data_IF_678858210992
#
_entry.id   IF_678858210992
#
_cell.length_a   1.000
_cell.length_b   1.000
_cell.length_c   1.000
_cell.angle_alpha   90.00
_cell.angle_beta   90.00
_cell.angle_gamma   90.00
#
_symmetry.space_group_name_H-M   'P 1'
#
loop_
_entity.id
_entity.type
_entity.pdbx_description
1 polymer ?
#
# COMPACT_ATOMS: atom_id res chain seq x y z
N UNK A 1 46.03 43.74 1.44
CA UNK A 1 44.90 44.00 -0.10
C UNK A 1 45.71 43.55 -1.04
N UNK A 2 45.11 43.03 -2.61
CA UNK A 2 45.65 42.53 -3.37
C UNK A 2 45.99 43.28 -4.67
N UNK A 3 47.44 43.73 -5.06
CA UNK A 3 47.06 44.20 -6.38
C UNK A 3 46.55 43.41 -7.62
N UNK A 4 45.70 44.21 -8.34
CA UNK A 4 44.80 44.24 -9.44
C UNK A 4 45.04 43.36 -10.22
N UNK A 5 46.59 43.63 -10.76
CA UNK A 5 47.18 43.24 -11.66
C UNK A 5 47.70 41.69 -11.46
N UNK A 6 48.65 41.32 -10.34
CA UNK A 6 49.61 40.86 -9.92
C UNK A 6 48.80 39.46 -8.62
N UNK A 7 47.62 39.51 -8.09
CA UNK A 7 47.34 39.39 -6.71
C UNK A 7 48.59 39.19 -5.61
N UNK A 8 49.59 40.10 -5.65
CA UNK A 8 50.46 40.35 -4.89
C UNK A 8 50.05 41.33 -3.52
N UNK A 9 50.65 41.41 -2.53
CA UNK A 9 50.34 42.56 -1.49
C UNK A 9 50.62 44.04 -1.52
N UNK A 10 49.95 44.30 -1.64
CA UNK A 10 49.95 46.35 -1.83
C UNK A 10 50.18 46.78 -0.11
N UNK A 11 50.88 48.01 -0.73
CA UNK A 11 51.49 49.02 0.33
C UNK A 11 50.76 50.24 0.33
N UNK A 12 50.08 50.80 1.17
CA UNK A 12 49.13 52.17 1.23
C UNK A 12 50.27 53.31 1.57
N UNK A 13 50.55 54.22 1.01
CA UNK A 13 51.36 55.52 1.03
C UNK A 13 49.89 56.90 1.52
N UNK A 14 50.05 56.88 2.61
CA UNK A 14 49.20 58.07 3.30
C UNK A 14 49.39 59.41 2.62
N UNK A 15 50.75 59.80 1.99
CA UNK A 15 51.07 60.78 2.19
C UNK A 15 50.43 61.34 0.54
N UNK A 16 50.37 60.36 -0.35
CA UNK A 16 50.38 60.21 -1.49
C UNK A 16 49.10 59.83 -2.08
N UNK A 17 48.38 58.97 -1.17
CA UNK A 17 46.77 58.39 -0.75
C UNK A 17 46.94 57.68 -2.58
N UNK A 18 48.22 56.41 -2.37
CA UNK A 18 48.62 55.68 -3.25
C UNK A 18 48.73 54.15 -3.13
N UNK A 19 47.94 53.57 -3.66
CA UNK A 19 48.85 51.80 -3.47
C UNK A 19 49.26 51.51 -4.64
N UNK A 20 50.84 50.58 -3.97
CA UNK A 20 51.78 50.50 -4.72
C UNK A 20 51.94 48.78 -4.38
N UNK A 21 52.66 47.97 -5.85
CA UNK A 21 52.48 46.95 -5.42
C UNK A 21 54.36 46.52 -5.27
N UNK A 22 54.92 46.08 -4.92
CA UNK A 22 56.54 45.81 -4.95
C UNK A 22 56.67 44.69 -5.83
N UNK A 23 55.41 43.69 -5.82
CA UNK A 23 56.01 43.17 -7.17
C UNK A 23 55.82 43.23 -8.82
N UNK A 24 54.94 43.92 -9.03
CA UNK A 24 54.74 44.92 -10.63
C UNK A 24 55.08 46.04 -10.76
N UNK A 25 55.82 46.78 -9.44
CA UNK A 25 55.67 48.20 -9.99
C UNK A 25 54.88 48.93 -10.14
N UNK A 26 53.27 48.03 -10.04
CA UNK A 26 52.00 48.71 -10.39
C UNK A 26 51.85 49.88 -9.15
N UNK A 27 51.34 51.23 -9.72
CA UNK A 27 50.96 51.95 -8.68
C UNK A 27 49.51 52.49 -9.28
N UNK A 28 48.20 52.51 -8.33
CA UNK A 28 46.92 52.82 -7.96
C UNK A 28 46.72 54.10 -6.84
N UNK A 29 46.23 55.14 -7.47
CA UNK A 29 45.21 55.64 -6.68
C UNK A 29 44.13 55.13 -5.55
N UNK A 30 43.74 55.63 -4.34
CA UNK A 30 42.98 55.15 -3.94
C UNK A 30 41.43 54.73 -4.41
N UNK A 31 41.63 56.03 -5.10
CA UNK A 31 40.11 56.08 -6.11
C UNK A 31 39.75 54.63 -6.97
N UNK A 32 41.08 54.74 -7.89
CA UNK A 32 40.94 53.68 -8.82
C UNK A 32 40.93 52.39 -8.16
N UNK A 33 41.72 51.95 -6.97
CA UNK A 33 41.24 50.65 -6.24
C UNK A 33 40.43 50.44 -6.11
N UNK A 34 39.53 51.55 -5.30
CA UNK A 34 38.13 51.49 -4.92
C UNK A 34 37.24 51.23 -5.62
N UNK A 35 36.95 51.82 -6.79
CA UNK A 35 36.41 51.61 -8.07
C UNK A 35 36.79 50.16 -8.71
N UNK A 36 38.04 49.41 -8.81
CA UNK A 36 38.11 47.78 -9.16
C UNK A 36 37.68 46.99 -8.03
N UNK A 37 37.63 47.31 -6.79
CA UNK A 37 37.03 46.38 -5.46
C UNK A 37 35.13 46.24 -6.23
N UNK A 38 34.99 47.57 -5.96
CA UNK A 38 33.44 47.72 -6.77
C UNK A 38 33.21 46.45 -7.88
N UNK A 39 34.01 46.96 -8.72
CA UNK A 39 33.56 46.07 -10.23
C UNK A 39 34.07 45.29 -9.91
N UNK A 40 34.83 44.54 -9.21
CA UNK A 40 34.98 42.88 -8.93
C UNK A 40 34.01 41.93 -8.45
N UNK A 41 33.21 43.00 -6.92
CA UNK A 41 32.21 42.20 -6.18
C UNK A 41 31.16 42.13 -7.12
N UNK A 42 30.97 43.30 -8.17
CA UNK A 42 29.45 42.89 -8.73
C UNK A 42 29.81 41.76 -10.05
N UNK A 43 30.47 42.12 -10.90
CA UNK A 43 31.34 40.57 -11.64
C UNK A 43 30.90 39.04 -10.79
N UNK A 44 31.56 39.52 -9.25
CA UNK A 44 31.38 38.27 -8.59
C UNK A 44 30.26 37.97 -8.59
N UNK A 45 28.98 38.98 -8.20
CA UNK A 45 27.30 38.89 -7.33
C UNK A 45 27.27 38.06 -8.96
N UNK A 46 27.23 39.09 -10.51
CA UNK A 46 26.62 38.59 -11.33
C UNK A 46 26.71 37.06 -12.17
N UNK A 47 27.87 36.36 -11.58
CA UNK A 47 28.69 34.64 -12.36
C UNK A 47 27.51 34.45 -11.31
N UNK A 48 27.60 34.40 -9.94
CA UNK A 48 26.72 33.99 -8.56
C UNK A 48 25.30 33.73 -9.51
N UNK A 49 24.88 34.80 -9.52
CA UNK A 49 23.57 35.06 -9.82
C UNK A 49 23.01 34.24 -11.25
N UNK A 50 24.06 34.16 -12.50
CA UNK A 50 23.97 33.29 -13.59
C UNK A 50 23.91 32.15 -12.69
N UNK A 51 24.93 31.51 -12.38
CA UNK A 51 25.21 29.68 -11.70
C UNK A 51 23.67 29.31 -11.35
N UNK A 52 23.04 30.34 -10.29
CA UNK A 52 21.42 29.98 -9.72
C UNK A 52 20.33 30.17 -10.56
N UNK A 53 20.54 30.89 -11.61
CA UNK A 53 19.64 31.06 -12.84
C UNK A 53 19.80 29.21 -13.52
N UNK A 54 20.68 29.13 -13.93
CA UNK A 54 21.22 28.11 -14.88
C UNK A 54 21.05 27.12 -14.12
N UNK A 55 21.06 27.18 -12.33
CA UNK A 55 20.59 25.61 -11.63
C UNK A 55 18.70 25.66 -11.68
N UNK A 56 18.34 26.53 -11.35
CA UNK A 56 16.70 26.62 -11.53
C UNK A 56 16.74 26.03 -13.39
N UNK A 57 16.84 26.55 -14.14
CA UNK A 57 16.68 25.91 -15.51
C UNK A 57 16.96 24.53 -15.62
N UNK A 58 17.88 23.77 -15.07
CA UNK A 58 18.04 22.53 -14.80
C UNK A 58 16.71 22.02 -14.11
N UNK A 59 16.79 22.50 -13.01
CA UNK A 59 15.72 21.49 -11.79
C UNK A 59 14.45 21.90 -12.87
N UNK A 60 14.20 23.04 -13.40
CA UNK A 60 12.87 23.14 -14.49
C UNK A 60 12.81 22.11 -15.34
N UNK A 61 14.08 21.90 -16.02
CA UNK A 61 13.90 20.81 -16.99
C UNK A 61 13.66 19.60 -16.96
N UNK A 62 14.44 19.11 -15.66
CA UNK A 62 14.44 17.80 -15.08
C UNK A 62 12.87 17.41 -13.82
N UNK A 63 11.94 18.66 -13.83
CA UNK A 63 10.52 18.38 -12.93
C UNK A 63 9.59 18.55 -14.25
N UNK A 64 10.09 19.09 -15.52
CA UNK A 64 9.01 19.02 -16.81
C UNK A 64 9.28 17.54 -17.36
N UNK A 65 11.12 17.11 -16.89
CA UNK A 65 10.80 15.86 -17.66
C UNK A 65 9.99 14.58 -17.14
N UNK A 66 10.11 14.70 -15.56
CA UNK A 66 9.23 13.72 -14.71
C UNK A 66 7.99 14.06 -14.89
N UNK A 67 7.60 15.67 -14.92
CA UNK A 67 5.92 15.79 -15.20
C UNK A 67 5.48 15.28 -16.24
N UNK A 68 6.13 14.86 -17.31
CA UNK A 68 5.85 14.33 -18.82
C UNK A 68 5.80 12.78 -18.80
N UNK A 69 6.22 12.40 -18.23
CA UNK A 69 6.33 10.55 -17.60
C UNK A 69 5.30 10.31 -16.61
N UNK A 70 4.97 11.15 -15.50
CA UNK A 70 3.79 11.03 -14.77
C UNK A 70 2.38 11.39 -15.62
N UNK A 71 2.67 12.25 -16.42
CA UNK A 71 1.12 12.62 -17.65
C UNK A 71 0.92 11.30 -18.32
N UNK A 72 1.95 11.00 -18.78
CA UNK A 72 2.14 9.81 -20.24
C UNK A 72 1.72 8.65 -19.31
N UNK A 73 1.98 7.96 -18.12
CA UNK A 73 1.44 7.19 -16.79
C UNK A 73 0.18 7.14 -16.51
N UNK A 74 -0.25 8.50 -16.26
CA UNK A 74 -1.47 8.25 -16.31
C UNK A 74 -2.37 8.48 -17.42
N UNK A 75 -2.15 8.54 -18.34
CA UNK A 75 -3.16 8.53 -19.47
C UNK A 75 -3.23 6.90 -19.95
N UNK A 76 -2.34 6.05 -19.84
CA UNK A 76 -2.26 4.72 -20.02
C UNK A 76 -3.19 4.08 -19.26
N UNK A 77 -3.03 4.31 -18.05
CA UNK A 77 -3.82 3.91 -16.88
C UNK A 77 -5.09 4.29 -17.17
N UNK A 78 -5.77 5.65 -17.26
CA UNK A 78 -7.11 6.03 -17.93
C UNK A 78 -7.67 5.18 -19.09
N UNK A 79 -6.69 4.90 -19.95
CA UNK A 79 -7.08 4.21 -20.64
C UNK A 79 -7.46 2.64 -20.74
N UNK A 80 -6.27 1.89 -19.81
CA UNK A 80 -6.46 1.05 -19.15
C UNK A 80 -7.98 0.65 -18.48
N UNK A 81 -8.37 1.26 -17.35
CA UNK A 81 -9.29 2.20 -16.61
C UNK A 81 -10.85 1.88 -17.94
N UNK A 82 -10.76 2.54 -19.56
CA UNK A 82 -11.58 3.29 -19.90
C UNK A 82 -12.37 1.95 -20.59
N UNK A 83 -11.25 0.99 -21.33
CA UNK A 83 -11.26 -0.29 -21.63
C UNK A 83 -11.84 -1.85 -20.98
N UNK A 84 -11.45 -1.40 -19.06
CA UNK A 84 -12.10 -2.37 -18.46
C UNK A 84 -13.74 -2.08 -18.34
N UNK A 85 -13.96 -0.37 -18.05
CA UNK A 85 -15.15 -0.32 -17.72
C UNK A 85 -15.98 -1.24 -18.88
N UNK A 86 -15.75 -0.88 -20.50
CA UNK A 86 -16.09 -1.48 -21.53
C UNK A 86 -16.19 -2.25 -21.48
N UNK A 87 -15.35 -3.33 -21.32
CA UNK A 87 -15.38 -5.00 -21.05
C UNK A 87 -16.97 -5.53 -19.92
N UNK A 88 -16.62 -4.62 -18.67
CA UNK A 88 -17.52 -4.81 -17.35
C UNK A 88 -19.24 -4.59 -18.10
N UNK A 89 -19.45 -3.59 -18.78
CA UNK A 89 -20.20 -3.10 -19.12
C UNK A 89 -21.22 -3.76 -20.38
N UNK A 90 -20.11 -4.62 -21.21
CA UNK A 90 -20.49 -5.76 -22.20
C UNK A 90 -20.81 -6.85 -21.18
N UNK A 91 -20.04 -7.28 -20.45
CA UNK A 91 -20.45 -8.55 -19.86
C UNK A 91 -21.67 -8.81 -18.88
N UNK A 92 -21.87 -7.11 -18.36
CA UNK A 92 -23.22 -6.95 -17.49
C UNK A 92 -24.20 -6.92 -18.42
N UNK A 93 -24.45 -6.68 -19.39
CA UNK A 93 -25.12 -6.33 -20.54
C UNK A 93 -25.43 -7.58 -21.16
N UNK A 94 -24.50 -8.41 -21.34
CA UNK A 94 -24.66 -10.05 -21.49
C UNK A 94 -25.27 -10.77 -20.64
N UNK A 95 -24.76 -10.90 -19.41
CA UNK A 95 -25.33 -11.34 -18.19
C UNK A 95 -26.94 -11.07 -18.47
N UNK A 96 -27.14 -9.67 -18.36
CA UNK A 96 -28.66 -9.75 -18.32
C UNK A 96 -29.40 -9.61 -19.46
N UNK A 97 -29.00 -9.95 -20.22
CA UNK A 97 -29.91 -10.51 -21.60
C UNK A 97 -29.13 -12.68 -21.35
N UNK A 98 -28.62 -12.77 -21.00
CA UNK A 98 -28.89 -14.34 -19.95
C UNK A 98 -30.05 -14.97 -19.11
N UNK A 99 -30.13 -13.44 -18.24
CA UNK A 99 -31.15 -13.22 -16.99
C UNK A 99 -32.48 -13.27 -17.75
N UNK A 100 -32.86 -12.23 -19.04
CA UNK A 100 -33.85 -12.13 -19.46
C UNK A 100 -34.47 -13.41 -20.28
N UNK A 101 -33.57 -14.21 -21.09
CA UNK A 101 -33.47 -15.11 -21.17
C UNK A 101 -33.98 -16.13 -20.67
N UNK A 102 -33.38 -16.40 -19.24
CA UNK A 102 -33.77 -17.45 -18.22
C UNK A 102 -35.07 -17.07 -17.87
N UNK A 103 -35.78 -15.68 -17.61
CA UNK A 103 -36.89 -15.33 -17.26
C UNK A 103 -37.73 -15.76 -18.17
N UNK A 104 -37.60 -16.17 -19.32
CA UNK A 104 -38.95 -16.83 -20.14
C UNK A 104 -39.26 -18.11 -20.13
N UNK A 105 -38.92 -19.03 -19.34
CA UNK A 105 -38.81 -20.66 -19.20
C UNK A 105 -39.91 -20.51 -17.87
N UNK A 106 -40.92 -21.65 -17.91
CA UNK A 106 -41.37 -21.75 -16.55
C UNK A 106 -40.38 -22.92 -15.86
N UNK A 107 -39.35 -22.03 -15.43
CA UNK A 107 -38.47 -22.69 -14.40
C UNK A 107 -37.99 -21.81 -12.92
N UNK A 108 -38.06 -22.41 -12.32
CA UNK A 108 -36.80 -21.89 -10.97
C UNK A 108 -36.89 -20.62 -10.73
N UNK A 109 -37.23 -19.70 -10.04
CA UNK A 109 -36.77 -18.41 -9.93
C UNK A 109 -35.65 -17.89 -8.95
N UNK A 110 -34.57 -18.93 -9.34
CA UNK A 110 -33.35 -18.40 -8.98
C UNK A 110 -32.14 -16.98 -8.11
N UNK A 111 -33.33 -16.16 -9.18
CA UNK A 111 -32.82 -14.73 -9.13
C UNK A 111 -33.80 -14.00 -7.68
N UNK A 112 -35.12 -14.55 -7.45
CA UNK A 112 -35.54 -14.35 -6.11
C UNK A 112 -34.84 -15.36 -5.39
N UNK A 113 -34.95 -16.30 -5.61
CA UNK A 113 -33.99 -17.31 -4.19
C UNK A 113 -32.83 -16.68 -3.75
N UNK A 114 -31.67 -15.88 -4.60
CA UNK A 114 -31.00 -15.67 -4.25
C UNK A 114 -31.02 -14.15 -3.32
N UNK A 115 -31.94 -13.37 -3.64
CA UNK A 115 -32.45 -12.13 -3.12
C UNK A 115 -32.70 -12.68 -1.18
N UNK A 116 -33.93 -14.13 -1.55
CA UNK A 116 -34.22 -14.31 -0.02
C UNK A 116 -33.41 -14.85 0.28
N UNK A 117 -32.25 -15.63 0.02
CA UNK A 117 -31.22 -16.25 0.93
C UNK A 117 -30.29 -14.82 1.24
N UNK A 118 -29.80 -13.91 0.43
CA UNK A 118 -29.56 -12.84 1.33
C UNK A 118 -29.57 -12.37 2.12
N UNK A 119 -31.10 -11.86 1.93
CA UNK A 119 -31.94 -11.21 3.13
C UNK A 119 -32.26 -12.23 4.57
N UNK A 120 -32.05 -13.88 4.13
CA UNK A 120 -32.08 -14.28 5.20
C UNK A 120 -30.81 -14.25 5.96
N UNK A 121 -29.62 -14.41 5.37
CA UNK A 121 -28.51 -14.29 6.05
C UNK A 121 -27.96 -13.15 6.65
N UNK A 122 -28.10 -11.78 6.15
CA UNK A 122 -28.00 -10.75 6.83
C UNK A 122 -29.33 -10.28 7.91
N UNK A 123 -30.68 -11.04 8.07
CA UNK A 123 -31.42 -11.51 9.04
C UNK A 123 -30.98 -12.21 10.26
N UNK A 124 -29.61 -12.99 9.55
CA UNK A 124 -29.07 -13.57 10.96
C UNK A 124 -30.18 -14.86 11.02
N UNK A 125 -30.99 -15.78 10.22
CA UNK A 125 -31.86 -16.58 9.48
C UNK A 125 -30.80 -17.66 8.99
N UNK A 126 -30.36 -17.86 10.13
CA UNK A 126 -29.25 -19.14 9.29
C UNK A 126 -29.97 -20.36 8.38
N UNK A 127 -30.94 -20.88 9.56
CA UNK A 127 -31.82 -22.08 8.71
C UNK A 127 -32.09 -22.13 7.77
N UNK A 128 -32.48 -20.28 7.19
CA UNK A 128 -34.09 -20.11 6.43
C UNK A 128 -32.54 -20.02 4.90
N UNK A 129 -31.68 -19.18 5.28
CA UNK A 129 -30.28 -18.84 4.61
C UNK A 129 -29.97 -20.69 3.56
N UNK A 130 -29.73 -21.23 4.69
CA UNK A 130 -29.12 -22.62 4.89
C UNK A 130 -29.80 -23.46 3.79
N UNK A 131 -30.71 -23.37 3.65
CA UNK A 131 -32.23 -24.10 3.26
C UNK A 131 -32.34 -23.33 1.72
N UNK A 132 -32.43 -22.08 1.50
CA UNK A 132 -32.70 -21.90 0.03
C UNK A 132 -31.33 -21.40 -0.67
N UNK A 133 -29.64 -21.92 0.07
CA UNK A 133 -28.59 -22.07 -0.45
C UNK A 133 -28.22 -23.72 -0.81
N UNK A 134 -28.99 -24.59 -0.59
CA UNK A 134 -28.63 -25.72 -1.08
C UNK A 134 -29.82 -26.01 -1.94
N UNK A 135 -31.54 -25.06 -1.80
CA UNK A 135 -32.33 -25.38 -3.43
C UNK A 135 -31.52 -24.62 -4.32
N UNK A 136 -30.44 -23.39 -4.12
CA UNK A 136 -30.30 -22.91 -5.23
C UNK A 136 -28.76 -23.88 -6.15
N UNK A 137 -28.21 -24.17 -5.03
CA UNK A 137 -27.48 -25.59 -5.65
C UNK A 137 -27.68 -26.54 -6.13
N UNK A 138 -29.13 -27.06 -6.09
CA UNK A 138 -29.40 -27.96 -7.13
C UNK A 138 -30.12 -27.49 -8.61
N UNK A 139 -30.15 -26.28 -8.45
CA UNK A 139 -30.30 -26.10 -9.81
C UNK A 139 -29.04 -25.24 -10.87
N UNK A 140 -28.14 -25.03 -9.70
CA UNK A 140 -27.15 -23.77 -9.92
C UNK A 140 -25.92 -24.56 -8.68
N UNK A 141 -24.97 -25.49 -9.22
CA UNK A 141 -24.36 -26.61 -8.54
C UNK A 141 -23.20 -25.35 -8.23
N UNK A 142 -22.59 -24.63 -9.47
CA UNK A 142 -21.63 -23.65 -9.12
C UNK A 142 -21.74 -22.22 -8.74
N UNK A 143 -22.90 -22.14 -8.36
CA UNK A 143 -22.65 -20.90 -7.28
C UNK A 143 -22.24 -20.78 -5.96
N UNK A 144 -20.83 -20.11 -6.11
CA UNK A 144 -20.23 -19.94 -5.05
C UNK A 144 -20.31 -18.92 -3.76
N UNK A 145 -21.58 -18.35 -4.00
CA UNK A 145 -22.50 -17.31 -2.83
C UNK A 145 -23.17 -18.58 -1.98
N UNK A 146 -23.66 -19.62 -2.60
CA UNK A 146 -24.63 -20.60 -2.16
C UNK A 146 -23.42 -21.54 -1.06
N UNK A 147 -22.55 -22.44 -1.84
CA UNK A 147 -21.43 -23.14 -1.58
C UNK A 147 -21.13 -22.19 0.13
N UNK A 148 -20.84 -21.07 0.07
CA UNK A 148 -20.66 -20.74 0.64
C UNK A 148 -21.28 -20.62 2.58
N UNK A 149 -22.07 -20.32 2.00
CA UNK A 149 -23.77 -19.87 2.75
C UNK A 149 -23.85 -21.63 3.77
N UNK A 150 -23.70 -22.23 2.23
CA UNK A 150 -24.06 -24.05 2.84
C UNK A 150 -23.23 -23.95 3.86
N UNK A 151 -21.86 -24.19 3.52
CA UNK A 151 -20.68 -24.00 4.72
C UNK A 151 -21.12 -23.72 5.62
N UNK A 152 -20.88 -22.30 5.68
CA UNK A 152 -21.29 -21.60 7.17
C UNK A 152 -22.73 -21.87 7.87
N UNK A 153 -23.49 -22.23 7.46
CA UNK A 153 -24.76 -22.83 7.95
C UNK A 153 -24.27 -23.91 8.65
N UNK A 154 -23.65 -25.12 7.67
CA UNK A 154 -23.66 -26.36 8.37
C UNK A 154 -22.54 -26.29 9.54
N UNK A 155 -21.38 -25.11 9.64
CA UNK A 155 -21.08 -24.91 10.75
C UNK A 155 -21.86 -24.83 11.83
N UNK A 156 -22.15 -23.47 11.18
CA UNK A 156 -23.50 -22.81 12.98
C UNK A 156 -23.92 -23.78 13.61
N UNK A 157 -24.83 -24.42 12.67
CA UNK A 157 -26.06 -25.11 12.83
C UNK A 157 -25.68 -26.61 13.70
N UNK A 158 -24.75 -27.40 12.90
CA UNK A 158 -24.56 -28.98 12.95
C UNK A 158 -22.88 -28.81 13.48
N UNK A 159 -22.69 -27.92 13.82
CA UNK A 159 -20.51 -27.86 13.92
C UNK A 159 -20.18 -28.23 13.18
N UNK A 160 -20.52 -28.52 11.74
CA UNK A 160 -19.45 -29.42 11.31
C UNK A 160 -18.85 -28.50 9.95
N UNK A 161 -17.01 -28.01 10.18
CA UNK A 161 -16.50 -27.12 9.24
C UNK A 161 -16.09 -28.00 7.96
N UNK A 162 -15.77 -29.43 7.94
CA UNK A 162 -15.22 -30.00 6.52
C UNK A 162 -16.11 -29.37 5.39
N UNK A 163 -17.27 -28.85 4.72
CA UNK A 163 -17.75 -28.38 3.51
C UNK A 163 -17.17 -26.74 4.13
N UNK A 164 -16.91 -26.12 4.62
CA UNK A 164 -16.70 -24.67 5.09
C UNK A 164 -14.90 -24.74 4.42
N UNK A 165 -14.16 -25.64 5.09
CA UNK A 165 -12.65 -25.79 5.25
C UNK A 165 -12.46 -26.12 3.62
N UNK A 166 -13.43 -27.05 3.05
CA UNK A 166 -13.04 -27.91 1.72
C UNK A 166 -13.46 -26.68 0.89
N UNK A 167 -14.30 -25.33 1.28
CA UNK A 167 -14.88 -24.06 -0.24
C UNK A 167 -13.27 -23.58 -0.01
N UNK A 168 -12.90 -23.30 1.43
CA UNK A 168 -12.31 -21.74 1.64
C UNK A 168 -10.28 -22.63 1.24
N UNK A 169 -10.32 -23.88 1.32
CA UNK A 169 -9.30 -24.11 0.55
C UNK A 169 -9.15 -24.54 -0.44
N UNK A 170 -10.34 -24.66 -1.20
CA UNK A 170 -10.70 -24.86 -3.25
C UNK A 170 -10.62 -23.22 -3.20
N UNK A 171 -10.96 -22.27 -2.97
CA UNK A 171 -11.37 -20.58 -2.89
C UNK A 171 -10.13 -20.36 -3.63
N UNK A 172 -8.68 -20.28 -3.70
CA UNK A 172 -7.30 -19.50 -4.34
C UNK A 172 -7.33 -20.28 -5.64
N UNK A 173 -7.67 -20.92 -5.84
CA UNK A 173 -7.86 -21.49 -7.47
C UNK A 173 -9.20 -21.45 -8.45
N UNK A 174 -10.49 -20.59 -7.71
CA UNK A 174 -11.44 -20.21 -8.61
C UNK A 174 -11.12 -18.82 -9.58
N UNK A 175 -11.69 -18.94 -10.16
CA UNK A 175 -12.08 -17.41 -11.28
C UNK A 175 -12.96 -16.92 -11.33
N UNK A 176 -13.51 -15.95 -11.33
CA UNK A 176 -15.30 -15.21 -11.49
C UNK A 176 -14.82 -13.96 -11.32
N UNK A 177 -15.96 -13.01 -11.96
CA UNK A 177 -16.17 -12.03 -12.31
C UNK A 177 -16.08 -10.87 -11.02
N UNK A 178 -15.94 -9.72 -11.27
CA UNK A 178 -15.74 -8.75 -10.26
C UNK A 178 -17.19 -8.60 -9.56
N UNK A 179 -18.43 -8.75 -9.71
CA UNK A 179 -19.58 -8.25 -9.11
C UNK A 179 -19.67 -9.91 -7.64
N UNK A 180 -19.39 -11.17 -8.21
CA UNK A 180 -19.17 -12.12 -7.76
C UNK A 180 -18.20 -12.10 -6.61
N UNK A 181 -16.84 -11.49 -6.99
CA UNK A 181 -15.85 -11.53 -5.74
C UNK A 181 -16.66 -10.13 -4.55
N UNK A 182 -17.42 -9.08 -5.14
CA UNK A 182 -17.77 -8.03 -4.03
C UNK A 182 -18.61 -8.35 -3.15
N UNK A 183 -19.73 -9.65 -3.95
CA UNK A 183 -20.71 -10.40 -3.01
C UNK A 183 -19.78 -11.22 -2.45
N UNK A 184 -19.06 -12.11 -2.31
CA UNK A 184 -18.45 -13.29 -1.74
C UNK A 184 -17.82 -12.48 -0.59
N UNK A 185 -17.26 -11.81 -0.41
CA UNK A 185 -16.48 -10.68 0.40
C UNK A 185 -17.41 -10.20 1.12
N UNK A 186 -18.65 -9.15 0.52
CA UNK A 186 -19.42 -8.93 1.59
C UNK A 186 -20.12 -9.96 2.67
N UNK A 187 -20.18 -11.37 1.88
CA UNK A 187 -21.27 -13.08 2.96
C UNK A 187 -19.74 -12.60 4.18
N UNK A 188 -18.66 -12.62 3.97
CA UNK A 188 -17.12 -13.32 4.32
C UNK A 188 -17.19 -11.90 5.65
N UNK A 189 -17.53 -11.05 5.13
CA UNK A 189 -17.41 -9.62 6.50
C UNK A 189 -18.74 -9.36 7.04
N UNK A 190 -19.74 -9.64 6.99
CA UNK A 190 -20.47 -9.98 7.91
C UNK A 190 -20.37 -11.29 9.00
N UNK A 191 -19.30 -12.15 8.49
CA UNK A 191 -19.33 -12.80 9.89
C UNK A 191 -17.43 -13.24 10.12
N UNK A 192 -17.02 -12.50 9.80
CA UNK A 192 -15.79 -12.19 10.07
C UNK A 192 -15.22 -12.85 10.88
N UNK A 193 -15.85 -12.91 12.52
CA UNK A 193 -14.58 -13.85 13.56
C UNK A 193 -15.05 -15.19 12.94
N UNK A 194 -15.46 -16.02 12.05
CA UNK A 194 -15.96 -16.99 11.55
C UNK A 194 -15.01 -17.56 10.80
N UNK A 195 -14.65 -16.59 9.60
CA UNK A 195 -13.43 -16.78 8.29
C UNK A 195 -12.72 -16.13 8.82
N UNK A 196 -11.63 -15.59 9.80
CA UNK A 196 -10.42 -15.37 10.15
C UNK A 196 -9.43 -16.47 10.13
N UNK A 197 -9.69 -17.98 10.05
CA UNK A 197 -8.90 -18.81 10.08
C UNK A 197 -8.86 -19.06 8.91
N UNK A 198 -9.72 -18.72 7.60
CA UNK A 198 -8.86 -18.75 6.57
C UNK A 198 -8.49 -17.20 5.71
N UNK A 199 -8.41 -16.59 7.02
CA UNK A 199 -7.62 -15.24 5.72
C UNK A 199 -6.66 -15.20 4.47
N UNK A 200 -5.22 -16.41 4.83
CA UNK A 200 -4.60 -16.33 3.86
C UNK A 200 -5.51 -16.73 2.40
N UNK A 201 -6.11 -18.13 2.65
CA UNK A 201 -7.02 -18.46 1.31
C UNK A 201 -8.10 -17.48 0.55
N UNK A 202 -8.52 -16.12 1.68
CA UNK A 202 -9.47 -15.04 1.08
C UNK A 202 -8.00 -14.26 0.42
N UNK A 203 -7.17 -13.96 1.00
CA UNK A 203 -6.02 -13.02 0.53
C UNK A 203 -5.57 -12.85 -0.87
N UNK A 204 -5.12 -14.45 -1.04
CA UNK A 204 -4.51 -15.38 -2.10
C UNK A 204 -5.57 -15.50 -3.35
N UNK A 205 -6.92 -15.46 -2.67
CA UNK A 205 -8.02 -15.39 -3.72
C UNK A 205 -8.43 -14.06 -4.40
N UNK A 206 -8.31 -12.94 -3.16
CA UNK A 206 -7.94 -11.46 -4.23
C UNK A 206 -6.80 -11.14 -5.00
N UNK A 207 -5.73 -11.95 -4.51
CA UNK A 207 -4.77 -11.28 -5.24
C UNK A 207 -4.68 -12.40 -6.74
N UNK A 208 -5.35 -13.55 -6.52
CA UNK A 208 -5.49 -14.78 -8.12
C UNK A 208 -6.31 -13.42 -9.19
N UNK A 209 -7.67 -13.05 -8.58
CA UNK A 209 -8.90 -12.25 -9.02
C UNK A 209 -8.66 -10.66 -8.80
N UNK A 210 -7.02 -10.02 -9.13
CA UNK A 210 -6.67 -8.80 -8.96
C UNK A 210 -7.59 -8.07 -9.80
N UNK A 211 -8.34 -7.56 -9.39
CA UNK A 211 -8.73 -6.28 -10.40
C UNK A 211 -7.79 -5.18 -10.81
N UNK A 212 -8.31 -3.69 -10.85
CA UNK A 212 -7.24 -2.89 -10.54
C UNK A 212 -6.97 -2.77 -9.09
N UNK A 213 -5.63 -2.21 -9.17
CA UNK A 213 -4.92 -2.14 -7.81
C UNK A 213 -5.69 -1.32 -6.98
N UNK A 214 -6.14 -0.09 -7.14
CA UNK A 214 -7.22 0.54 -6.10
C UNK A 214 -8.12 -0.45 -6.04
N UNK A 215 -8.92 -1.41 -6.46
CA UNK A 215 -10.08 -1.59 -5.68
C UNK A 215 -9.47 -3.42 -5.20
N UNK A 216 -8.58 -3.85 -5.99
CA UNK A 216 -7.59 -4.77 -5.07
C UNK A 216 -7.69 -4.25 -3.48
N UNK A 217 -6.36 -3.68 -3.74
CA UNK A 217 -6.46 -2.65 -2.52
C UNK A 217 -7.54 -2.34 -1.19
N UNK A 218 -8.98 -2.27 -2.00
CA UNK A 218 -9.89 -1.96 -0.96
C UNK A 218 -10.65 -3.06 -0.34
N UNK A 219 -10.44 -4.25 -1.36
CA UNK A 219 -11.24 -5.44 -0.71
C UNK A 219 -9.90 -5.73 0.77
N UNK A 220 -8.88 -6.00 0.34
CA UNK A 220 -7.75 -6.45 1.48
C UNK A 220 -7.69 -5.75 2.33
N UNK A 221 -8.14 -4.00 2.28
CA UNK A 221 -7.86 -3.43 3.25
C UNK A 221 -9.15 -3.32 3.50
N UNK A 222 -9.95 -3.87 3.75
CA UNK A 222 -11.37 -3.58 4.37
C UNK A 222 -11.37 -5.05 5.15
N UNK A 223 -10.53 -6.28 4.71
CA UNK A 223 -10.85 -7.22 5.86
C UNK A 223 -9.86 -7.70 6.76
N UNK A 224 -8.20 -7.65 5.72
CA UNK A 224 -7.17 -7.70 6.84
C UNK A 224 -6.27 -6.97 8.16
N UNK A 225 -7.16 -5.66 8.44
CA UNK A 225 -6.94 -5.02 9.51
C UNK A 225 -7.86 -5.49 10.44
N UNK A 226 -9.46 -5.75 10.25
CA UNK A 226 -10.45 -6.53 11.33
C UNK A 226 -9.71 -7.67 12.19
N UNK A 227 -8.63 -8.56 11.16
CA UNK A 227 -8.62 -9.79 11.18
C UNK A 227 -7.68 -9.47 12.45
N UNK A 228 -6.49 -8.79 12.02
CA UNK A 228 -5.49 -8.55 12.46
C UNK A 228 -5.98 -7.71 14.14
N UNK A 229 -6.80 -7.40 14.19
CA UNK A 229 -7.25 -6.49 15.20
C UNK A 229 -7.67 -7.54 16.77
N UNK A 230 -8.53 -9.15 15.87
CA UNK A 230 -8.63 -9.42 16.66
C UNK A 230 -7.23 -10.89 16.61
N UNK A 231 -6.67 -10.71 16.38
CA UNK A 231 -5.50 -12.32 16.51
C UNK A 231 -5.12 -11.98 17.80
N UNK A 232 -5.10 -13.40 18.66
CA UNK A 232 -4.51 -13.41 19.76
C UNK A 232 -3.09 -13.22 20.24
N UNK A 233 -2.36 -13.83 19.23
CA UNK A 233 -0.80 -13.48 19.64
C UNK A 233 -0.49 -13.78 17.47
N UNK A 234 1.18 -13.72 17.75
CA UNK A 234 1.73 -13.50 16.48
C UNK A 234 1.45 -14.79 15.34
N UNK A 235 1.35 -15.73 15.81
CA UNK A 235 1.30 -17.10 14.98
C UNK A 235 0.61 -17.49 13.60
N UNK A 236 -0.77 -16.19 13.34
CA UNK A 236 -0.90 -15.98 12.30
C UNK A 236 -0.10 -15.45 11.11
N UNK A 237 0.85 -14.62 11.68
CA UNK A 237 1.82 -14.26 10.46
C UNK A 237 2.68 -15.53 10.24
N UNK A 238 2.05 -16.59 9.21
CA UNK A 238 3.12 -17.94 8.80
C UNK A 238 3.95 -17.10 7.91
N UNK A 239 4.60 -18.08 7.08
CA UNK A 239 5.68 -17.83 5.78
C UNK A 239 4.81 -17.48 4.92
N UNK A 240 3.89 -18.18 4.75
CA UNK A 240 2.28 -18.06 3.56
C UNK A 240 2.08 -16.86 3.57
N UNK A 241 1.40 -16.32 5.00
CA UNK A 241 0.53 -15.03 5.24
C UNK A 241 1.57 -14.33 4.92
N UNK A 242 2.58 -14.06 5.13
CA UNK A 242 3.50 -13.08 5.02
C UNK A 242 3.97 -12.84 3.07
N UNK A 243 4.08 -13.68 2.55
CA UNK A 243 3.96 -13.55 1.37
C UNK A 243 3.29 -13.09 0.95
N UNK A 244 2.03 -13.84 0.74
CA UNK A 244 0.54 -12.90 0.66
C UNK A 244 0.08 -11.47 0.39
N UNK A 245 0.63 -11.25 1.72
CA UNK A 245 0.37 -9.84 1.98
C UNK A 245 1.58 -9.18 0.99
N UNK A 246 2.70 -9.56 1.04
CA UNK A 246 4.27 -9.20 0.62
C UNK A 246 3.42 -8.79 -1.04
N UNK A 247 2.95 -9.51 -1.86
CA UNK A 247 2.86 -9.80 -2.94
C UNK A 247 1.53 -8.71 -3.36
N UNK A 248 0.66 -8.78 -2.69
CA UNK A 248 -0.45 -7.81 -2.55
C UNK A 248 0.59 -6.25 -1.89
N UNK A 249 0.71 -6.31 -1.23
CA UNK A 249 1.82 -4.73 -1.15
C UNK A 249 2.38 -4.01 -2.36
N UNK A 250 3.02 -5.14 -2.68
CA UNK A 250 3.70 -5.10 -4.16
C UNK A 250 3.02 -4.95 -5.39
N UNK A 251 1.67 -5.33 -5.26
CA UNK A 251 0.77 -5.28 -6.45
C UNK A 251 -0.12 -3.67 -6.27
N UNK A 252 -0.69 -3.54 -4.85
CA UNK A 252 -1.66 -2.88 -5.08
C UNK A 252 -1.09 -1.08 -3.84
N UNK A 253 -0.25 -1.75 -3.28
CA UNK A 253 -0.07 -1.28 -1.49
C UNK A 253 -1.00 -1.42 -0.76
N UNK A 254 -1.15 -1.55 0.26
CA UNK A 254 -2.18 -2.13 1.42
C UNK A 254 -1.95 -1.42 2.56
N UNK A 255 -2.16 0.13 2.74
CA UNK A 255 -1.66 1.24 3.59
C UNK A 255 -2.50 0.97 4.81
N UNK A 256 -3.96 0.65 4.88
CA UNK A 256 -4.51 0.44 6.27
C UNK A 256 -4.06 -1.14 6.84
N UNK A 257 -3.70 -2.15 6.00
CA UNK A 257 -3.21 -3.82 6.05
C UNK A 257 -1.74 -3.30 6.98
N UNK A 258 -0.96 -2.59 6.17
CA UNK A 258 0.70 -2.35 7.19
C UNK A 258 0.38 -1.36 8.33
N UNK A 259 -0.83 -0.45 8.38
CA UNK A 259 -0.82 0.21 9.56
C UNK A 259 -1.55 -0.67 10.95
N UNK A 260 -2.05 -1.22 10.27
CA UNK A 260 -2.82 -2.17 11.42
C UNK A 260 -1.36 -3.90 11.93
N UNK A 261 -0.62 -3.91 10.89
CA UNK A 261 0.46 -4.81 11.32
C UNK A 261 1.34 -4.29 12.29
N UNK A 262 1.85 -2.69 12.02
CA UNK A 262 2.65 -1.86 12.55
C UNK A 262 2.26 -1.59 14.07
N UNK A 263 0.66 -1.34 13.75
CA UNK A 263 0.08 -1.26 15.14
C UNK A 263 0.20 -2.45 16.19
N UNK A 264 0.06 -3.75 15.40
CA UNK A 264 0.16 -5.01 16.52
C UNK A 264 1.47 -4.90 16.79
N UNK A 265 2.56 -4.76 16.11
CA UNK A 265 3.78 -4.96 17.68
C UNK A 265 3.87 -4.10 18.60
N UNK A 266 2.99 -2.88 18.22
CA UNK A 266 3.24 -2.64 20.21
C UNK A 266 1.63 -2.98 20.98
N UNK A 267 0.68 -3.71 20.41
CA UNK A 267 -0.48 -4.30 20.44
C UNK A 267 -0.91 -5.29 21.01
N UNK A 268 -0.04 -6.21 20.48
CA UNK A 268 0.03 -7.55 20.26
C UNK A 268 0.52 -8.14 21.66
N UNK A 269 -0.46 -8.90 22.81
CA UNK A 269 -0.25 -9.40 23.92
C UNK A 269 1.27 -10.12 23.99
N UNK A 270 2.11 -10.69 23.47
CA UNK A 270 3.22 -11.41 23.50
C UNK A 270 4.26 -10.10 23.01
N UNK A 271 4.09 -9.08 22.48
CA UNK A 271 4.85 -7.95 22.48
C UNK A 271 5.18 -7.51 23.68
N UNK A 272 6.54 -7.41 24.04
CA UNK A 272 7.56 -6.73 25.29
C UNK A 272 7.28 -5.50 25.48
N UNK A 273 6.59 -4.84 24.20
CA UNK A 273 6.18 -3.51 24.51
C UNK A 273 4.75 -3.26 24.89
N UNK A 274 4.12 -4.18 24.85
CA UNK A 274 2.48 -4.38 25.70
C UNK A 274 2.65 -4.43 26.93
N UNK A 275 3.68 -5.87 27.18
CA UNK A 275 3.07 -6.57 28.69
C UNK A 275 4.47 -6.39 29.49
N UNK A 276 5.50 -5.08 28.95
CA UNK A 276 6.69 -5.10 30.32
C UNK A 276 7.57 -6.48 29.89
N UNK A 277 7.54 -7.41 29.43
CA UNK A 277 7.77 -8.88 29.97
C UNK A 277 9.47 -8.68 28.80
N UNK A 278 10.24 -7.38 29.16
CA UNK A 278 11.41 -7.32 28.44
C UNK A 278 12.51 -8.34 28.46
N UNK A 279 12.56 -8.91 30.24
CA UNK A 279 13.58 -9.56 30.39
C UNK A 279 13.09 -11.53 29.75
N UNK A 280 12.20 -11.87 28.80
CA UNK A 280 12.22 -13.13 27.99
C UNK A 280 12.82 -12.82 26.75
N UNK A 281 14.57 -12.85 27.21
CA UNK A 281 15.01 -12.53 25.69
C UNK A 281 14.64 -13.58 24.97
N UNK A 282 14.45 -15.06 24.72
CA UNK A 282 13.92 -16.04 23.41
C UNK A 282 12.65 -15.79 23.27
N UNK A 283 11.57 -15.54 23.54
CA UNK A 283 10.26 -15.15 23.25
C UNK A 283 10.21 -13.85 22.17
N UNK A 284 11.17 -12.74 22.84
CA UNK A 284 11.36 -11.49 22.38
C UNK A 284 11.91 -11.26 20.88
N UNK A 285 13.04 -12.62 21.04
CA UNK A 285 13.75 -13.04 19.48
C UNK A 285 13.10 -13.37 19.00
N UNK A 286 12.13 -14.60 19.17
CA UNK A 286 10.86 -15.09 18.27
C UNK A 286 10.10 -14.47 17.94
N UNK A 287 9.48 -13.07 18.28
CA UNK A 287 8.76 -12.44 18.15
C UNK A 287 9.02 -11.16 16.73
N UNK A 288 10.49 -10.77 17.69
CA UNK A 288 11.70 -10.49 16.31
C UNK A 288 11.69 -10.83 14.78
N UNK A 289 12.10 -12.07 15.39
CA UNK A 289 12.17 -12.97 14.01
C UNK A 289 10.93 -13.47 12.85
N UNK A 290 10.08 -13.31 13.46
CA UNK A 290 9.01 -14.30 12.97
C UNK A 290 7.79 -13.51 12.90
N UNK A 291 7.88 -11.95 13.35
CA UNK A 291 6.82 -11.07 13.22
C UNK A 291 7.53 -9.82 12.29
N UNK A 292 8.53 -9.36 13.49
CA UNK A 292 8.95 -7.72 12.77
C UNK A 292 9.40 -8.09 11.90
N UNK A 293 10.37 -8.83 11.59
CA UNK A 293 11.25 -9.01 10.16
C UNK A 293 10.00 -9.06 9.00
N UNK A 294 9.03 -9.68 9.41
CA UNK A 294 8.10 -10.23 8.15
C UNK A 294 7.47 -9.11 8.23
N UNK A 295 6.72 -8.17 8.86
CA UNK A 295 6.29 -6.64 8.48
C UNK A 295 7.10 -5.85 7.72
N UNK A 296 8.86 -5.88 8.47
CA UNK A 296 9.48 -5.29 7.38
C UNK A 296 9.64 -5.31 6.30
N UNK A 297 9.88 -6.80 5.61
CA UNK A 297 9.61 -6.82 4.07
C UNK A 297 8.47 -7.14 3.83
N UNK A 298 7.09 -6.95 4.21
CA UNK A 298 6.23 -6.57 3.66
C UNK A 298 5.80 -4.58 3.16
N UNK A 299 6.65 -4.16 4.46
CA UNK A 299 6.37 -2.72 3.86
C UNK A 299 7.23 -2.31 2.52
N UNK A 300 8.47 -2.85 2.56
CA UNK A 300 9.70 -2.30 1.88
C UNK A 300 9.18 -2.81 0.36
N UNK A 301 7.94 -3.54 0.36
CA UNK A 301 7.62 -4.22 -1.04
C UNK A 301 6.55 -3.35 -1.68
N UNK A 302 6.10 -2.10 -0.62
CA UNK A 302 4.65 -1.60 -1.28
C UNK A 302 5.43 -0.66 -2.33
N UNK A 303 4.54 -0.83 -3.03
CA UNK A 303 4.34 -0.05 -4.31
C UNK A 303 4.25 1.10 -4.46
N UNK A 304 3.50 2.00 -3.56
CA UNK A 304 3.54 3.36 -3.48
C UNK A 304 4.34 3.85 -2.48
N UNK A 305 5.54 4.70 -3.17
CA UNK A 305 6.97 5.41 -2.43
C UNK A 305 6.53 6.15 -1.48
N UNK A 306 5.55 7.19 -1.61
CA UNK A 306 5.25 7.83 -0.41
C UNK A 306 4.65 7.23 0.81
N UNK A 307 3.67 6.13 0.48
CA UNK A 307 3.28 5.22 1.73
C UNK A 307 4.54 4.25 2.01
N UNK A 308 5.69 3.76 1.21
CA UNK A 308 6.74 3.21 1.62
C UNK A 308 7.83 3.71 2.72
N UNK A 309 7.84 4.89 2.10
CA UNK A 309 8.61 5.89 2.71
C UNK A 309 8.40 6.00 4.51
N UNK A 310 7.23 6.93 4.52
CA UNK A 310 6.14 7.29 5.69
C UNK A 310 6.03 5.50 6.57
N UNK A 311 5.69 4.24 6.06
CA UNK A 311 5.62 3.51 6.65
C UNK A 311 6.80 2.41 6.73
N UNK A 312 7.91 2.94 6.27
CA UNK A 312 9.57 2.89 6.75
C UNK A 312 9.88 3.34 7.82
N UNK A 313 9.83 4.48 7.76
CA UNK A 313 10.13 5.39 8.76
C UNK A 313 9.95 5.24 10.23
N UNK A 314 8.30 5.07 10.45
CA UNK A 314 7.50 4.70 11.32
C UNK A 314 8.02 3.09 11.97
N UNK A 315 8.35 2.34 11.00
CA UNK A 315 8.41 1.10 11.48
C UNK A 315 10.19 1.03 12.12
N UNK A 316 11.12 1.72 11.34
CA UNK A 316 12.45 1.68 11.76
C UNK A 316 12.19 2.22 13.24
N UNK A 317 11.76 3.17 13.81
CA UNK A 317 11.73 3.91 15.15
C UNK A 317 11.43 2.72 16.20
N UNK A 318 10.20 2.38 15.37
CA UNK A 318 9.96 1.20 16.64
C UNK A 318 10.40 0.18 16.51
N UNK A 319 10.72 -0.33 15.91
CA UNK A 319 12.22 -1.54 15.58
C UNK A 319 13.52 -1.01 16.57
N UNK A 320 13.71 0.16 16.47
CA UNK A 320 15.23 0.73 17.56
C UNK A 320 13.89 0.76 18.92
N UNK A 321 13.38 0.95 18.89
CA UNK A 321 12.57 1.00 20.88
C UNK A 321 12.58 -0.52 20.87
N UNK A 322 11.83 -1.42 20.14
CA UNK A 322 12.03 -2.72 20.33
C UNK A 322 13.41 -3.07 21.07
N UNK A 323 14.51 -3.40 20.12
CA UNK A 323 15.65 -3.84 20.37
C UNK A 323 16.33 -2.92 21.42
N UNK A 324 15.90 -1.87 21.40
CA UNK A 324 16.73 -1.04 22.60
C UNK A 324 15.81 -1.68 23.85
N UNK A 325 14.95 -1.67 24.08
CA UNK A 325 13.99 -2.50 25.30
C UNK A 325 14.41 -3.96 25.32
N UNK A 326 14.45 -4.80 24.59
CA UNK A 326 15.16 -5.95 24.66
C UNK A 326 16.01 -6.48 24.44
N UNK A 327 17.28 -6.10 24.68
CA UNK A 327 18.48 -5.87 24.27
C UNK A 327 19.20 -6.80 23.24
N UNK A 328 18.30 -7.31 21.97
CA UNK A 328 18.49 -7.86 20.77
C UNK A 328 19.18 -7.14 19.72
#
# INVERSE_FOLDING_TARGET
MECMHCGGELTYDELKKEFSCEHCDSKFSKEEYEQYLQNKDRVIKDTVNECREWKRRLDAQEKAKSDRIIAEENLKVKEQEAEIERKNTLANATAEAIKIQARKSPGVDIVGMTENMKEAFWGADVKSSLNLANSILEHDADNLTAKFVVGFGDMVLNKKFSKLDSFMSGLPGVRIDNETIGELIAYMKAVYPRVMPYENQVLSFLYNNRQTPVQTREYVDSISPNFIAKRADHSFMTGEMAETYRKLAAYCSIPKTCYALIGAIQNNPESPLKNGKYYAKTINRKFYDEYILKVQAIVSEMENESYRIKFSDGLSKLVQEYKSATKI
#
